data_IF_273400725209
#
_entry.id   IF_273400725209
#
_cell.length_a   1.000
_cell.length_b   1.000
_cell.length_c   1.000
_cell.angle_alpha   90.00
_cell.angle_beta   90.00
_cell.angle_gamma   90.00
#
_symmetry.space_group_name_H-M   'P 1'
#
loop_
_entity.id
_entity.type
_entity.pdbx_description
1 polymer ?
#
# COMPACT_ATOMS: atom_id res chain seq x y z
N UNK A 1 9.97 -11.17 -4.55
CA UNK A 1 10.08 -10.84 -3.26
C UNK A 1 9.23 -11.08 -2.51
N UNK A 2 8.79 -11.99 -1.33
CA UNK A 2 7.96 -11.86 -0.75
C UNK A 2 7.73 -10.07 -0.09
N UNK A 3 6.47 -9.76 0.25
CA UNK A 3 6.38 -8.20 0.91
C UNK A 3 6.33 -8.19 2.23
N UNK A 4 6.56 -9.02 3.10
CA UNK A 4 6.65 -9.67 4.45
C UNK A 4 8.32 -9.54 4.93
N UNK A 5 9.04 -10.15 3.36
CA UNK A 5 10.81 -10.28 3.27
C UNK A 5 11.21 -8.74 3.29
N UNK A 6 10.52 -7.59 2.69
CA UNK A 6 11.03 -6.46 2.83
C UNK A 6 10.69 -5.89 3.71
N UNK A 7 9.71 -6.13 5.08
CA UNK A 7 9.75 -5.47 5.84
C UNK A 7 10.67 -5.83 7.07
N UNK A 8 10.87 -7.38 6.83
CA UNK A 8 12.17 -7.50 7.66
C UNK A 8 13.52 -7.34 7.35
N UNK A 9 13.59 -7.36 6.08
CA UNK A 9 14.70 -6.21 6.07
C UNK A 9 15.16 -5.13 6.08
N UNK A 10 13.44 -4.19 6.26
CA UNK A 10 13.96 -2.67 7.20
C UNK A 10 14.09 -3.01 8.41
N UNK A 11 13.23 -3.80 8.90
CA UNK A 11 13.30 -3.95 10.74
C UNK A 11 15.07 -4.37 11.18
N UNK A 12 15.51 -5.42 10.31
CA UNK A 12 16.77 -5.64 10.58
C UNK A 12 17.99 -4.48 10.00
N UNK A 13 17.26 -3.50 9.21
CA UNK A 13 18.09 -2.49 9.21
C UNK A 13 18.89 -1.62 10.55
N UNK A 14 20.18 -1.07 10.56
CA UNK A 14 20.52 -0.28 11.66
C UNK A 14 19.79 1.34 11.66
N UNK A 15 19.43 1.61 10.50
CA UNK A 15 18.48 2.79 9.99
C UNK A 15 17.53 2.63 11.12
N UNK A 16 16.25 1.87 10.73
CA UNK A 16 15.06 1.62 11.63
C UNK A 16 15.51 1.10 12.84
N UNK A 17 16.48 0.42 12.94
CA UNK A 17 16.64 0.16 14.98
C UNK A 17 16.96 1.18 15.45
N UNK A 18 17.44 2.43 14.88
CA UNK A 18 17.99 3.53 15.90
C UNK A 18 17.01 4.39 15.56
N UNK A 19 16.30 4.67 14.77
CA UNK A 19 15.23 5.25 14.54
C UNK A 19 13.92 4.86 15.46
N UNK A 20 13.83 3.30 15.85
CA UNK A 20 12.57 3.11 16.32
C UNK A 20 12.47 3.15 17.53
N UNK A 21 14.37 3.30 18.70
CA UNK A 21 14.51 3.53 19.91
C UNK A 21 13.84 5.22 20.30
N UNK A 22 13.75 5.83 19.00
CA UNK A 22 13.71 7.13 19.64
C UNK A 22 11.85 7.75 19.60
N UNK A 23 11.21 6.76 18.53
CA UNK A 23 10.16 6.30 17.91
C UNK A 23 9.49 5.68 18.36
N UNK A 24 9.49 4.80 19.80
CA UNK A 24 8.78 3.91 20.53
C UNK A 24 6.81 3.53 20.01
N UNK A 25 6.62 4.80 20.13
CA UNK A 25 4.99 4.80 19.66
C UNK A 25 4.69 3.95 18.64
N UNK A 26 5.17 4.56 17.50
CA UNK A 26 4.80 4.34 16.43
C UNK A 26 4.73 3.09 15.89
N UNK A 27 3.59 2.81 15.00
CA UNK A 27 3.54 1.73 14.45
C UNK A 27 3.20 1.63 12.89
N UNK A 28 3.58 -0.03 12.51
CA UNK A 28 3.54 -0.60 11.32
C UNK A 28 2.21 0.19 10.69
N UNK A 29 1.93 1.19 9.60
CA UNK A 29 0.57 1.22 9.02
C UNK A 29 0.16 1.15 7.68
N UNK A 30 1.28 1.18 6.98
CA UNK A 30 1.29 0.45 5.84
C UNK A 30 2.49 -0.54 5.11
N UNK A 31 2.37 -1.18 3.86
CA UNK A 31 3.20 -1.36 2.91
C UNK A 31 2.80 -0.88 1.13
N UNK A 32 3.67 -0.10 0.80
CA UNK A 32 3.86 0.43 -0.43
C UNK A 32 4.44 0.16 -1.44
N UNK A 33 3.90 -0.26 -2.89
CA UNK A 33 4.54 -0.37 -4.01
C UNK A 33 3.51 0.35 -5.35
N UNK A 34 4.50 1.25 -5.90
CA UNK A 34 3.95 1.21 -7.54
C UNK A 34 4.77 0.22 -8.48
N UNK A 35 3.65 -0.30 -9.11
CA UNK A 35 4.22 -1.05 -10.04
C UNK A 35 4.08 -0.37 -11.38
N UNK A 36 5.40 -0.47 -12.33
CA UNK A 36 5.54 0.32 -13.34
C UNK A 36 6.76 -0.30 -14.39
N UNK A 37 6.98 -0.03 -15.42
CA UNK A 37 8.08 -0.75 -16.02
C UNK A 37 9.82 -0.12 -15.09
N UNK A 38 9.78 0.31 -14.42
CA UNK A 38 10.99 0.52 -13.72
C UNK A 38 10.82 -0.01 -12.02
N UNK A 39 11.92 -0.74 -12.10
CA UNK A 39 11.98 -1.21 -10.31
C UNK A 39 11.82 0.32 -9.39
N UNK A 40 10.57 -0.03 -8.94
CA UNK A 40 10.51 1.14 -7.75
C UNK A 40 10.93 0.49 -6.22
N UNK A 41 11.79 1.21 -5.38
CA UNK A 41 11.65 0.67 -4.22
C UNK A 41 10.51 0.82 -3.42
N UNK A 42 9.98 -0.32 -2.30
CA UNK A 42 8.77 -0.71 -1.41
C UNK A 42 8.88 0.68 -0.52
N UNK A 43 7.78 0.79 0.00
CA UNK A 43 7.68 2.01 0.80
C UNK A 43 6.91 2.02 1.84
N UNK A 44 7.53 1.94 3.25
CA UNK A 44 7.02 1.48 4.58
C UNK A 44 6.52 2.35 5.16
N UNK A 45 5.43 2.71 5.89
CA UNK A 45 4.89 4.30 6.68
C UNK A 45 4.74 3.34 8.22
N UNK A 46 5.02 4.07 8.81
CA UNK A 46 5.07 3.94 10.13
C UNK A 46 4.63 5.09 11.04
N UNK A 47 2.93 5.25 11.49
CA UNK A 47 2.32 6.12 11.52
C UNK A 47 2.55 6.51 13.24
N UNK A 48 2.76 7.57 13.97
CA UNK A 48 2.22 8.38 14.77
C UNK A 48 1.11 8.60 15.59
N UNK A 49 0.13 8.39 16.22
CA UNK A 49 -1.07 8.60 16.57
C UNK A 49 -0.81 9.88 17.29
N UNK A 50 0.48 10.35 18.25
CA UNK A 50 0.26 11.43 19.31
C UNK A 50 0.75 12.58 18.12
N UNK A 51 1.38 12.83 17.09
CA UNK A 51 1.83 13.30 15.98
C UNK A 51 1.19 14.00 14.93
N UNK A 52 0.40 12.75 14.87
CA UNK A 52 -0.53 12.57 13.30
C UNK A 52 0.23 12.76 12.11
N UNK A 53 1.64 11.97 12.08
CA UNK A 53 2.92 11.64 11.63
C UNK A 53 3.18 10.45 11.17
N UNK A 54 3.50 10.27 9.79
CA UNK A 54 3.86 9.45 9.51
C UNK A 54 5.37 9.33 8.97
N UNK A 55 6.22 8.29 9.32
CA UNK A 55 7.55 7.83 8.93
C UNK A 55 7.58 7.25 7.79
N UNK A 56 8.52 7.35 6.41
CA UNK A 56 8.58 6.74 5.11
C UNK A 56 9.54 6.09 5.15
N UNK A 57 10.00 4.46 4.85
CA UNK A 57 11.08 4.29 4.42
C UNK A 57 10.42 3.35 3.30
N UNK A 58 11.80 3.71 2.65
CA UNK A 58 11.80 3.27 1.25
C UNK A 58 13.27 2.29 1.15
N UNK A 59 12.50 1.30 0.90
CA UNK A 59 13.51 -0.23 0.30
C UNK A 59 13.42 -0.64 -0.79
N UNK A 60 15.00 -0.43 -1.35
CA UNK A 60 15.19 -0.96 -2.56
C UNK A 60 16.51 -1.48 -2.34
N UNK A 61 17.45 -1.05 -3.53
CA UNK A 61 19.06 -1.37 -3.18
C UNK A 61 19.66 -0.57 -1.82
N UNK A 62 19.27 0.51 -1.77
CA UNK A 62 19.22 1.07 -0.47
C UNK A 62 18.16 1.50 0.31
N UNK A 63 18.66 1.25 2.23
CA UNK A 63 17.79 1.94 2.76
C UNK A 63 17.79 3.30 3.12
N UNK A 64 16.61 4.00 2.24
CA UNK A 64 16.34 5.27 3.01
C UNK A 64 15.27 5.86 4.39
N UNK A 65 14.76 7.06 4.51
CA UNK A 65 14.35 7.60 5.28
C UNK A 65 13.79 8.95 4.94
N UNK A 66 12.18 9.01 4.69
CA UNK A 66 11.91 10.22 4.76
C UNK A 66 11.27 11.05 5.85
N UNK A 67 11.36 12.80 5.96
CA UNK A 67 11.01 12.93 6.99
C UNK A 67 9.54 12.71 7.05
N UNK A 68 8.89 13.20 8.70
CA UNK A 68 7.86 12.46 8.91
C UNK A 68 6.78 13.61 8.24
N UNK A 69 5.75 12.86 7.83
CA UNK A 69 5.04 14.10 6.99
C UNK A 69 3.40 13.63 7.39
N UNK A 70 2.73 14.52 7.00
CA UNK A 70 1.11 14.70 7.45
C UNK A 70 0.56 13.35 6.12
N UNK A 71 -0.37 12.24 7.15
CA UNK A 71 -0.79 11.49 6.06
C UNK A 71 -1.80 11.97 5.64
N UNK A 72 -2.63 11.82 4.29
CA UNK A 72 -3.37 11.71 3.48
C UNK A 72 -4.64 11.32 4.05
N UNK A 73 -5.71 11.65 5.18
CA UNK A 73 -6.43 10.94 5.52
C UNK A 73 -7.84 10.86 4.77
N UNK A 74 -8.71 10.48 4.63
CA UNK A 74 -9.76 9.97 4.24
C UNK A 74 -10.89 10.23 5.24
N UNK A 75 -10.25 9.12 6.18
CA UNK A 75 -10.96 8.74 7.47
C UNK A 75 -10.59 9.16 8.81
N UNK A 76 -11.41 9.16 10.13
CA UNK A 76 -10.53 9.41 10.90
C UNK A 76 -9.48 9.02 11.92
N UNK A 77 -8.72 7.62 11.06
CA UNK A 77 -7.95 6.84 12.02
C UNK A 77 -7.38 6.05 10.90
N UNK A 78 -5.79 5.86 10.94
CA UNK A 78 -4.93 4.81 10.54
C UNK A 78 -4.91 3.43 11.63
N UNK A 79 -5.48 2.70 10.99
CA UNK A 79 -5.01 1.32 11.50
C UNK A 79 -3.71 0.60 11.88
N UNK A 80 -3.36 -0.08 12.42
CA UNK A 80 -1.95 -0.75 12.86
C UNK A 80 -1.94 -1.80 11.91
N UNK A 81 -1.08 -2.29 11.28
CA UNK A 81 -1.25 -3.39 10.08
C UNK A 81 -1.02 -4.55 11.05
N UNK A 82 -1.46 -5.35 10.69
CA UNK A 82 -1.72 -7.20 11.36
C UNK A 82 -1.10 -7.77 10.32
N UNK A 83 0.28 -8.23 10.55
CA UNK A 83 0.94 -8.64 9.51
C UNK A 83 0.68 -10.72 10.02
N UNK A 84 0.32 -10.63 10.54
CA UNK A 84 -0.21 -12.23 10.75
C UNK A 84 -1.33 -12.54 10.29
N UNK A 85 -2.19 -11.76 9.37
CA UNK A 85 -3.73 -11.41 8.91
C UNK A 85 -3.07 -11.61 7.18
N UNK A 86 -1.91 -11.81 6.70
CA UNK A 86 -1.40 -11.89 5.08
C UNK A 86 -0.64 -13.05 4.99
N UNK A 87 -1.82 -13.45 4.68
CA UNK A 87 -1.85 -15.30 3.86
C UNK A 87 -0.94 -15.51 2.68
N UNK A 88 -1.55 -14.79 2.03
CA UNK A 88 -1.37 -14.15 0.38
C UNK A 88 -0.25 -12.87 -0.08
N UNK A 89 0.46 -13.21 -0.70
CA UNK A 89 1.44 -12.35 -1.29
C UNK A 89 0.95 -11.02 -2.37
N UNK A 90 1.61 -10.07 -2.22
CA UNK A 90 1.40 -8.98 -3.18
C UNK A 90 1.23 -9.66 -4.78
N UNK A 91 2.16 -10.25 -5.27
CA UNK A 91 1.81 -11.29 -7.25
C UNK A 91 0.35 -11.74 -6.96
N UNK A 92 0.18 -12.23 -5.93
CA UNK A 92 -1.10 -13.38 -5.99
C UNK A 92 -2.53 -12.21 -5.62
N UNK A 93 -2.58 -11.66 -5.27
CA UNK A 93 -3.26 -10.29 -4.76
C UNK A 93 -3.81 -9.54 -6.50
N UNK A 94 -2.31 -9.28 -7.08
CA UNK A 94 -2.34 -8.26 -8.19
C UNK A 94 -2.71 -9.33 -9.19
N UNK A 95 -2.70 -10.48 -9.32
CA UNK A 95 -3.53 -11.84 -10.21
C UNK A 95 -4.73 -11.39 -10.11
N UNK A 96 -5.41 -12.07 -8.86
CA UNK A 96 -6.99 -11.97 -8.45
C UNK A 96 -7.15 -10.48 -9.07
N UNK A 97 -6.31 -9.50 -8.86
CA UNK A 97 -7.33 -8.18 -9.32
C UNK A 97 -7.26 -7.93 -10.82
N UNK A 98 -6.01 -8.40 -11.33
CA UNK A 98 -5.67 -8.29 -12.79
C UNK A 98 -6.88 -8.57 -13.91
N UNK A 99 -7.21 -10.48 -13.16
CA UNK A 99 -8.41 -11.08 -13.76
C UNK A 99 -9.62 -10.44 -13.37
N UNK A 100 -10.32 -9.82 -12.55
CA UNK A 100 -11.20 -9.02 -12.21
C UNK A 100 -11.51 -7.97 -12.86
N UNK A 101 -10.30 -7.57 -13.23
CA UNK A 101 -10.13 -5.80 -14.25
C UNK A 101 -10.77 -6.50 -15.68
N UNK A 102 -10.11 -7.19 -16.23
CA UNK A 102 -10.16 -8.48 -17.69
C UNK A 102 -11.46 -8.43 -17.85
N UNK A 103 -12.44 -9.36 -16.79
CA UNK A 103 -13.73 -10.07 -16.44
C UNK A 103 -14.52 -8.38 -16.63
N UNK A 104 -14.45 -7.88 -15.51
CA UNK A 104 -15.19 -6.71 -15.36
C UNK A 104 -15.08 -5.20 -16.25
N UNK A 105 -13.93 -5.17 -16.44
CA UNK A 105 -13.54 -3.39 -17.31
C UNK A 105 -12.55 -3.76 -18.76
N UNK A 106 -12.56 -4.63 -19.17
CA UNK A 106 -11.38 -5.31 -20.29
C UNK A 106 -11.19 -3.59 -21.00
N UNK A 107 -12.17 -2.97 -21.08
CA UNK A 107 -11.91 -1.53 -21.64
C UNK A 107 -10.69 -0.53 -21.07
N UNK A 108 -10.59 -0.58 -19.81
CA UNK A 108 -9.77 0.34 -18.65
C UNK A 108 -8.39 -0.34 -18.68
N UNK A 109 -7.93 -0.47 -19.22
CA UNK A 109 -6.56 -1.17 -19.55
C UNK A 109 -5.81 -0.55 -18.58
N UNK A 110 -5.27 -1.00 -17.32
CA UNK A 110 -4.11 -0.26 -16.10
C UNK A 110 -3.03 0.68 -17.14
N UNK A 111 -2.49 1.80 -16.96
CA UNK A 111 -0.99 2.15 -17.15
C UNK A 111 -0.24 2.11 -16.26
N UNK A 112 -0.29 2.61 -14.77
CA UNK A 112 0.29 2.43 -13.73
C UNK A 112 -0.90 1.71 -12.56
N UNK A 113 0.10 0.85 -11.68
CA UNK A 113 -0.81 -0.03 -10.79
C UNK A 113 0.09 0.30 -9.53
N UNK A 114 -0.96 0.84 -8.12
CA UNK A 114 -0.63 0.87 -6.92
C UNK A 114 -0.75 0.05 -5.96
N UNK A 115 -0.34 -0.55 -5.06
CA UNK A 115 -0.34 -1.63 -3.79
C UNK A 115 -0.17 -0.99 -2.83
N UNK A 116 -1.55 -0.99 -2.22
CA UNK A 116 -1.06 -0.56 -0.56
C UNK A 116 -1.73 -1.71 -0.02
N UNK A 117 -0.72 -2.86 0.69
CA UNK A 117 -1.40 -3.34 1.98
C UNK A 117 -1.34 -2.33 3.44
N UNK A 118 -2.58 -2.25 3.67
CA UNK A 118 -3.42 -1.54 4.95
C UNK A 118 -4.31 -2.24 5.75
N UNK A 119 -4.37 -1.99 7.18
CA UNK A 119 -5.96 -2.29 7.76
C UNK A 119 -6.81 -1.29 8.01
N UNK A 120 -8.18 -1.76 7.50
CA UNK A 120 -9.24 -0.91 7.68
C UNK A 120 -10.56 -1.50 8.50
N UNK A 121 -10.53 -1.72 9.96
CA UNK A 121 -11.14 -2.83 10.32
C UNK A 121 -11.13 -4.36 9.94
N UNK A 122 -10.01 -4.75 8.87
CA UNK A 122 -9.30 -5.99 7.81
C UNK A 122 -8.14 -5.23 7.26
N UNK A 123 -7.18 -6.66 7.58
CA UNK A 123 -6.14 -6.29 6.48
C UNK A 123 -6.28 -6.60 5.14
N UNK A 124 -5.62 -5.86 4.17
CA UNK A 124 -6.22 -6.21 2.76
C UNK A 124 -5.04 -5.27 2.19
N UNK A 125 -5.19 -6.30 0.78
CA UNK A 125 -4.25 -5.41 -0.31
C UNK A 125 -5.13 -4.05 -1.16
N UNK A 126 -5.39 -2.61 -1.28
CA UNK A 126 -5.80 -2.08 -1.60
C UNK A 126 -5.31 -1.90 -3.18
N UNK A 127 -5.51 -2.26 -3.78
CA UNK A 127 -4.86 -1.87 -5.77
C UNK A 127 -5.59 -1.14 -6.21
N UNK A 128 -5.34 0.02 -7.06
CA UNK A 128 -5.65 0.78 -7.33
C UNK A 128 -4.79 1.02 -8.42
N UNK A 129 -5.35 0.56 -9.90
CA UNK A 129 -5.08 0.76 -11.69
C UNK A 129 -5.61 2.40 -12.12
N UNK A 130 -4.63 3.10 -12.26
CA UNK A 130 -4.73 4.10 -13.40
C UNK A 130 -4.99 3.54 -14.38
N UNK A 131 -5.71 3.84 -15.21
CA UNK A 131 -6.31 3.42 -16.57
C UNK A 131 -6.29 4.75 -17.43
N UNK A 132 -5.63 3.85 -18.93
CA UNK A 132 -5.50 4.37 -20.38
C UNK A 132 -6.97 5.83 -20.60
N UNK A 133 -8.15 4.88 -19.60
CA UNK A 133 -9.43 5.89 -20.46
C UNK A 133 -9.47 7.15 -18.96
N UNK A 134 -8.45 7.61 -18.17
CA UNK A 134 -8.68 8.77 -17.63
C UNK A 134 -9.32 7.63 -16.09
N UNK A 135 -9.31 6.60 -15.33
CA UNK A 135 -10.17 6.48 -14.34
C UNK A 135 -8.98 5.65 -13.66
N UNK A 136 -9.54 5.55 -12.26
CA UNK A 136 -9.02 4.80 -11.41
C UNK A 136 -9.88 3.61 -11.00
N UNK A 137 -9.45 2.44 -11.10
CA UNK A 137 -10.46 1.04 -10.44
C UNK A 137 -9.39 0.49 -9.25
N UNK A 138 -10.18 1.02 -7.98
CA UNK A 138 -9.79 1.14 -6.72
C UNK A 138 -10.71 -0.77 -6.52
N UNK A 139 -9.77 -1.57 -6.21
CA UNK A 139 -9.83 -3.02 -5.48
C UNK A 139 -9.66 -3.27 -3.98
N UNK A 140 -10.66 -3.75 -3.26
CA UNK A 140 -9.96 -4.21 -2.15
C UNK A 140 -9.76 -5.51 -2.31
N UNK A 141 -8.48 -6.51 -1.77
CA UNK A 141 -8.37 -7.93 -2.02
C UNK A 141 -7.85 -8.37 -0.88
N UNK A 142 -8.53 -9.42 -0.33
CA UNK A 142 -8.28 -10.26 0.93
C UNK A 142 -6.66 -10.72 1.07
N UNK A 143 -6.11 -10.53 2.19
CA UNK A 143 -5.19 -11.42 2.73
C UNK A 143 -4.92 -12.74 2.83
N UNK A 144 -6.09 -12.84 2.84
CA UNK A 144 -6.59 -14.43 3.32
C UNK A 144 -6.44 -15.27 1.88
N UNK A 145 -6.92 -15.12 1.04
CA UNK A 145 -7.75 -15.74 0.00
C UNK A 145 -7.69 -15.25 -0.91
N UNK A 146 -7.69 -13.91 -1.40
CA UNK A 146 -7.45 -13.19 -3.16
C UNK A 146 -9.01 -13.15 -3.13
N UNK A 147 -9.88 -13.07 -2.78
CA UNK A 147 -11.16 -12.75 -3.28
C UNK A 147 -11.20 -10.96 -3.05
N UNK A 148 -11.77 -10.44 -3.88
CA UNK A 148 -12.27 -8.92 -4.17
C UNK A 148 -13.22 -8.52 -2.92
N UNK A 149 -13.00 -7.90 -2.33
CA UNK A 149 -13.62 -7.34 -0.94
C UNK A 149 -15.08 -6.35 -1.49
N UNK A 150 -14.29 -5.33 -1.81
CA UNK A 150 -14.77 -4.21 -2.76
C UNK A 150 -14.13 -3.88 -4.04
N UNK A 151 -14.83 -3.12 -5.30
CA UNK A 151 -14.28 -2.75 -6.04
C UNK A 151 -14.95 -0.86 -6.47
N UNK A 152 -14.50 -0.38 -6.70
CA UNK A 152 -14.78 1.18 -6.94
C UNK A 152 -14.13 2.37 -8.57
N UNK A 153 -15.28 2.07 -9.43
CA UNK A 153 -14.53 3.06 -10.61
C UNK A 153 -14.73 4.58 -9.92
N UNK A 154 -13.91 5.42 -10.61
CA UNK A 154 -13.47 6.73 -10.32
C UNK A 154 -12.87 8.13 -11.50
N UNK A 155 -13.84 8.85 -11.86
CA UNK A 155 -12.75 9.04 -13.03
C UNK A 155 -12.09 10.58 -12.78
N UNK A 156 -10.44 10.55 -13.01
CA UNK A 156 -10.00 11.49 -12.34
C UNK A 156 -10.09 12.97 -12.81
N UNK A 157 -11.22 12.76 -13.90
CA UNK A 157 -11.98 14.64 -13.91
C UNK A 157 -12.20 14.57 -12.24
N UNK A 158 -13.48 13.86 -12.18
CA UNK A 158 -14.26 14.32 -10.98
C UNK A 158 -13.37 14.42 -9.57
N UNK A 159 -11.75 14.19 -9.66
CA UNK A 159 -11.19 15.06 -8.75
C UNK A 159 -10.88 16.77 -8.97
N UNK A 160 -11.08 17.35 -10.09
CA UNK A 160 -10.66 18.58 -10.48
C UNK A 160 -12.32 19.97 -9.96
N UNK A 161 -12.91 19.24 -8.98
CA UNK A 161 -13.76 19.70 -8.54
C UNK A 161 -13.93 19.91 -6.59
N UNK A 162 -13.41 19.90 -6.33
CA UNK A 162 -12.62 20.03 -5.06
C UNK A 162 -11.31 21.34 -4.66
#
# INVERSE_FOLDING_TARGET
>A
MKILDVLEQLEESQLFKDWKKENNQDYLANIFKFIQNEETPWQIGYYNKETDLITTFNVGDDITKNDASEVFKKEDSIDMLKTDDVKIDYDQALLAATNFQKENYPSDMPMKIIVLLQNKGTTMYNITFITQTMKTLNMHVSTLDGSILESKVTSLMDFKKE
#
